data_IF_365887190016
#
_entry.id   IF_365887190016
#
_cell.length_a   1.000
_cell.length_b   1.000
_cell.length_c   1.000
_cell.angle_alpha   90.00
_cell.angle_beta   90.00
_cell.angle_gamma   90.00
#
_symmetry.space_group_name_H-M   'P 1'
#
loop_
_entity.id
_entity.type
_entity.pdbx_description
1 polymer ?
#
# COMPACT_ATOMS: atom_id res chain seq x y z
N UNK A 1 -6.77 12.37 -11.06
CA UNK A 1 -6.05 11.80 -9.40
C UNK A 1 -5.25 13.31 -9.30
N UNK A 2 -5.75 13.82 -8.45
CA UNK A 2 -5.22 15.60 -8.42
C UNK A 2 -4.03 15.74 -7.01
N UNK A 3 -3.41 14.27 -6.84
CA UNK A 3 -2.58 14.65 -5.53
C UNK A 3 -1.61 13.42 -5.61
N UNK A 4 -0.64 14.29 -6.02
CA UNK A 4 1.20 13.13 -6.27
C UNK A 4 1.05 12.58 -4.61
N UNK A 5 1.78 11.35 -4.69
CA UNK A 5 2.16 11.07 -3.40
C UNK A 5 3.24 11.67 -2.78
N UNK A 6 3.75 12.41 -3.20
CA UNK A 6 5.11 13.85 -2.51
C UNK A 6 4.20 14.62 -2.35
N UNK A 7 2.86 14.92 -2.78
CA UNK A 7 1.78 16.23 -1.66
C UNK A 7 1.19 15.32 -0.39
N UNK A 8 1.09 14.10 -0.49
CA UNK A 8 0.26 13.58 0.47
C UNK A 8 1.16 14.14 1.86
N UNK A 9 2.41 14.35 2.23
CA UNK A 9 3.29 14.81 2.94
C UNK A 9 2.19 16.16 3.68
N UNK A 10 1.75 17.28 3.06
CA UNK A 10 0.84 18.31 3.59
C UNK A 10 -0.55 18.00 4.01
N UNK A 11 -1.17 16.74 2.98
CA UNK A 11 -2.43 16.67 3.52
C UNK A 11 -2.68 15.11 4.00
N UNK A 12 -1.43 14.36 4.60
CA UNK A 12 -1.23 12.95 4.81
C UNK A 12 -2.95 13.36 6.39
N UNK A 13 -3.18 12.00 6.49
CA UNK A 13 -4.39 11.48 7.54
C UNK A 13 -3.59 9.66 8.31
N UNK A 14 -2.89 9.65 7.47
CA UNK A 14 -2.01 8.32 8.13
C UNK A 14 -1.04 7.99 7.29
N UNK A 15 -0.36 7.26 8.23
CA UNK A 15 0.90 6.87 8.12
C UNK A 15 0.80 5.63 7.77
N UNK A 16 1.11 5.34 6.93
CA UNK A 16 1.03 3.54 6.43
C UNK A 16 2.63 3.09 6.20
N UNK A 17 2.82 1.49 6.55
CA UNK A 17 4.21 0.83 6.09
C UNK A 17 4.05 0.11 4.71
N UNK A 18 4.82 0.28 3.39
CA UNK A 18 4.47 0.15 2.38
C UNK A 18 5.28 -1.11 2.24
N UNK A 19 6.10 -1.16 2.67
CA UNK A 19 7.20 -2.06 3.43
C UNK A 19 8.36 -2.39 4.34
N UNK A 20 8.97 -3.29 4.62
CA UNK A 20 9.58 -3.79 6.07
C UNK A 20 10.36 -2.74 6.24
N UNK A 21 11.01 -1.35 5.41
CA UNK A 21 11.98 -0.43 5.62
C UNK A 21 11.32 0.83 5.26
N UNK A 22 9.84 0.75 4.82
CA UNK A 22 9.53 2.08 4.31
C UNK A 22 8.01 2.32 4.85
N UNK A 23 7.79 3.69 5.38
CA UNK A 23 6.62 3.86 5.62
C UNK A 23 6.54 5.62 5.01
N UNK A 24 5.19 5.23 4.81
CA UNK A 24 4.35 6.54 3.91
C UNK A 24 3.00 7.18 4.15
N UNK A 25 3.15 8.64 4.80
CA UNK A 25 2.06 9.85 5.25
C UNK A 25 1.07 9.34 3.68
N UNK A 26 -0.03 9.15 4.00
CA UNK A 26 -1.40 8.90 2.60
C UNK A 26 -2.43 9.80 2.90
N UNK A 27 -2.73 10.76 2.09
CA UNK A 27 -3.48 11.32 2.00
C UNK A 27 -5.28 10.38 1.80
N UNK A 28 -6.59 11.12 2.13
CA UNK A 28 -7.47 9.92 2.15
C UNK A 28 -7.72 8.59 0.65
N UNK A 29 -7.72 9.76 -0.43
CA UNK A 29 -7.71 9.18 -1.72
C UNK A 29 -6.52 7.69 -1.93
N UNK A 30 -5.21 8.37 -1.48
CA UNK A 30 -4.03 7.75 -1.61
C UNK A 30 -4.39 6.29 -0.91
N UNK A 31 -4.83 6.27 0.43
CA UNK A 31 -5.45 5.50 1.37
C UNK A 31 -6.11 4.26 1.05
N UNK A 32 -7.41 5.15 0.35
CA UNK A 32 -8.28 4.04 -0.65
C UNK A 32 -7.48 3.08 -1.37
N UNK A 33 -6.72 3.58 -2.47
CA UNK A 33 -6.03 3.28 -3.55
C UNK A 33 -4.87 2.07 -2.59
N UNK A 34 -4.06 2.43 -2.11
CA UNK A 34 -3.13 1.70 -0.84
C UNK A 34 -4.04 0.26 -0.65
N UNK A 35 -5.19 0.27 0.36
CA UNK A 35 -6.32 -0.30 0.99
C UNK A 35 -6.48 -1.65 -0.24
N UNK A 36 -7.65 -0.88 -1.10
CA UNK A 36 -7.76 -1.84 -2.55
C UNK A 36 -6.97 -2.87 -3.03
N UNK A 37 -5.26 -2.28 -3.06
CA UNK A 37 -4.56 -3.05 -3.98
C UNK A 37 -4.03 -4.45 -3.60
N UNK A 38 -4.23 -4.06 -2.03
CA UNK A 38 -3.97 -5.34 -1.52
C UNK A 38 -5.79 -6.48 -1.11
N UNK A 39 -6.49 -5.75 -1.42
CA UNK A 39 -7.75 -7.07 -1.87
C UNK A 39 -7.97 -7.72 -3.32
N UNK A 40 -7.06 -6.75 -4.03
CA UNK A 40 -7.24 -7.13 -5.78
C UNK A 40 -6.27 -8.23 -5.90
N UNK A 41 -5.08 -8.23 -4.90
CA UNK A 41 -3.93 -8.83 -5.34
C UNK A 41 -3.46 -9.55 -4.28
N UNK A 42 -4.01 -10.30 -3.60
CA UNK A 42 -3.40 -11.66 -2.88
C UNK A 42 -2.57 -11.90 -3.32
N UNK A 43 -1.22 -11.94 -3.69
CA UNK A 43 -0.37 -12.86 -4.40
C UNK A 43 -0.77 -14.17 -3.54
N UNK A 44 -1.20 -15.65 -4.21
CA UNK A 44 -1.00 -16.66 -3.08
C UNK A 44 0.56 -17.40 -3.87
N UNK A 45 0.87 -17.11 -2.70
CA UNK A 45 2.31 -17.74 -2.44
C UNK A 45 2.14 -19.16 -1.67
N UNK A 46 2.08 -20.18 -2.64
CA UNK A 46 2.32 -21.45 -2.52
C UNK A 46 3.53 -21.71 -2.10
N UNK A 47 3.46 -22.21 -0.96
CA UNK A 47 5.08 -22.56 -0.48
C UNK A 47 6.08 -23.56 -1.59
N UNK A 48 7.05 -23.51 -2.29
CA UNK A 48 7.27 -24.66 -3.76
C UNK A 48 7.89 -25.24 -2.79
N UNK A 49 7.83 -25.95 -1.55
CA UNK A 49 7.76 -27.24 -0.99
C UNK A 49 6.85 -28.20 -1.02
N UNK A 50 5.83 -27.51 -1.45
CA UNK A 50 4.61 -28.70 -1.37
C UNK A 50 4.49 -29.46 -2.75
N UNK A 51 5.01 -29.34 -3.96
CA UNK A 51 5.75 -30.18 -4.75
C UNK A 51 6.79 -31.10 -4.57
N UNK A 52 5.85 -32.66 -4.15
CA UNK A 52 6.58 -33.30 -3.69
C UNK A 52 5.56 -34.46 -4.58
#
# INVERSE_FOLDING_TARGET
MQCSISECRSKAIQTVEISFRETRNLCKEHLELFKNKDKEHVPNFTKASKFK
#
